data_IF_301203027309
#
_entry.id   IF_301203027309
#
_cell.length_a   1.000
_cell.length_b   1.000
_cell.length_c   1.000
_cell.angle_alpha   90.00
_cell.angle_beta   90.00
_cell.angle_gamma   90.00
#
_symmetry.space_group_name_H-M   'P 1'
#
loop_
_entity.id
_entity.type
_entity.pdbx_description
1 polymer ?
#
# COMPACT_ATOMS: atom_id res chain seq x y z
N UNK A 1 10.54 -12.94 -23.78
CA UNK A 1 9.65 -11.77 -24.09
C UNK A 1 9.20 -11.28 -22.88
N UNK A 2 9.56 -9.99 -22.59
CA UNK A 2 9.35 -9.12 -21.46
C UNK A 2 7.58 -9.41 -21.15
N UNK A 3 7.19 -9.62 -20.11
CA UNK A 3 5.80 -10.02 -19.44
C UNK A 3 5.66 -8.36 -18.92
N UNK A 4 4.54 -7.81 -19.28
CA UNK A 4 4.30 -6.59 -19.49
C UNK A 4 3.54 -7.02 -18.46
N UNK A 5 2.81 -7.07 -17.56
CA UNK A 5 1.92 -7.61 -16.63
C UNK A 5 2.39 -6.73 -14.96
N UNK A 6 3.96 -6.99 -14.99
CA UNK A 6 4.61 -6.60 -14.52
C UNK A 6 5.53 -5.09 -14.21
N UNK A 7 5.29 -4.99 -15.34
CA UNK A 7 5.63 -3.23 -15.67
C UNK A 7 4.48 -2.71 -15.09
N UNK A 8 3.32 -3.28 -15.83
CA UNK A 8 2.11 -2.46 -15.30
C UNK A 8 1.76 -2.04 -13.86
N UNK A 9 2.28 -3.34 -12.78
CA UNK A 9 1.95 -3.06 -11.41
C UNK A 9 3.39 -2.11 -11.08
N UNK A 10 4.04 -2.54 -11.80
CA UNK A 10 5.63 -1.49 -11.06
C UNK A 10 4.67 0.26 -11.10
N UNK A 11 4.66 0.09 -12.58
CA UNK A 11 3.70 1.59 -12.30
C UNK A 11 3.19 2.35 -11.33
N UNK A 12 2.52 1.75 -10.73
CA UNK A 12 1.64 2.17 -8.97
C UNK A 12 2.50 2.09 -8.11
N UNK A 13 3.96 1.48 -8.35
CA UNK A 13 4.89 1.51 -7.75
C UNK A 13 5.85 2.64 -7.78
N UNK A 14 5.94 3.82 -9.13
CA UNK A 14 6.45 4.86 -9.35
C UNK A 14 6.25 6.44 -8.67
N UNK A 15 7.02 7.25 -8.07
CA UNK A 15 7.12 7.97 -7.17
C UNK A 15 6.23 9.10 -8.07
N UNK A 16 6.16 9.29 -9.44
CA UNK A 16 5.65 10.19 -10.10
C UNK A 16 4.21 9.91 -10.47
N UNK A 17 3.89 8.60 -9.96
CA UNK A 17 2.77 8.12 -10.55
C UNK A 17 1.54 8.85 -9.47
N UNK A 18 0.79 9.10 -9.64
CA UNK A 18 -0.30 10.08 -9.28
C UNK A 18 -1.10 9.64 -7.65
N UNK A 19 -0.85 8.22 -7.20
CA UNK A 19 -1.30 7.60 -6.29
C UNK A 19 -1.24 8.47 -4.85
N UNK A 20 -0.55 9.62 -4.46
CA UNK A 20 0.53 10.40 -3.46
C UNK A 20 0.74 9.45 -2.37
N UNK A 21 1.73 8.26 -2.69
CA UNK A 21 2.13 7.22 -1.91
C UNK A 21 3.33 7.85 -0.97
N UNK A 22 4.07 8.64 -1.92
CA UNK A 22 5.27 9.34 -1.29
C UNK A 22 5.12 10.58 -0.23
N UNK A 23 3.71 10.97 0.00
CA UNK A 23 3.67 12.08 0.89
C UNK A 23 3.99 11.59 2.48
N UNK A 24 3.89 10.11 2.70
CA UNK A 24 3.38 9.68 3.87
C UNK A 24 5.19 9.23 4.61
N UNK A 25 5.43 9.74 5.51
CA UNK A 25 6.93 9.35 5.94
C UNK A 25 6.79 8.42 6.91
N UNK A 26 5.38 7.44 6.82
CA UNK A 26 5.26 6.93 7.80
C UNK A 26 5.83 6.51 9.71
N UNK A 27 6.00 7.84 9.93
CA UNK A 27 6.40 8.28 11.69
C UNK A 27 7.90 8.48 11.06
N UNK A 28 8.80 8.53 10.12
CA UNK A 28 10.14 8.27 10.06
C UNK A 28 10.68 9.57 10.71
N UNK A 29 9.81 10.64 10.01
CA UNK A 29 10.36 11.68 10.62
C UNK A 29 10.73 12.30 12.22
N UNK A 30 9.45 11.70 12.79
CA UNK A 30 9.92 12.04 14.50
C UNK A 30 11.00 11.05 14.94
N UNK A 31 11.31 10.14 14.30
CA UNK A 31 12.40 9.33 14.61
C UNK A 31 14.24 10.58 14.20
N UNK A 32 13.87 10.77 13.41
CA UNK A 32 15.07 11.54 12.90
C UNK A 32 15.27 13.04 13.33
N UNK A 33 13.77 13.25 14.09
CA UNK A 33 13.78 14.78 14.66
C UNK A 33 14.43 14.55 15.82
N UNK A 34 13.88 13.40 16.86
CA UNK A 34 14.27 13.21 17.85
C UNK A 34 16.47 12.34 17.87
N UNK A 35 16.42 12.60 17.00
CA UNK A 35 17.88 11.63 16.67
C UNK A 35 17.93 10.00 17.06
N UNK A 36 16.89 10.13 17.40
CA UNK A 36 17.07 8.50 17.01
C UNK A 36 17.54 7.28 15.82
N UNK A 37 17.04 8.00 14.59
CA UNK A 37 17.68 7.87 13.26
C UNK A 37 18.64 8.48 12.99
N UNK A 38 19.52 8.86 13.28
CA UNK A 38 20.51 9.64 12.86
C UNK A 38 21.79 9.44 12.00
N UNK A 39 21.83 8.16 11.36
CA UNK A 39 22.98 7.30 10.67
C UNK A 39 22.30 5.98 9.56
N UNK A 40 22.84 5.38 8.57
CA UNK A 40 22.69 4.49 8.53
C UNK A 40 22.61 2.89 8.94
N UNK A 41 22.92 2.83 9.88
CA UNK A 41 23.15 1.67 11.05
C UNK A 41 21.69 1.72 11.44
N UNK A 42 21.07 2.78 12.31
CA UNK A 42 19.90 3.25 13.08
C UNK A 42 18.75 3.48 11.89
N UNK A 43 19.32 3.57 10.89
CA UNK A 43 18.00 3.78 9.47
C UNK A 43 18.25 2.03 9.53
N UNK A 44 19.15 1.39 9.21
CA UNK A 44 18.62 0.00 8.96
C UNK A 44 17.82 -0.39 9.93
N UNK A 45 18.42 -0.59 10.96
CA UNK A 45 17.47 -1.15 12.39
C UNK A 45 16.33 -0.95 12.29
N UNK A 46 15.45 0.58 12.02
CA UNK A 46 14.39 0.98 12.09
C UNK A 46 13.92 0.02 10.78
N UNK A 47 13.91 0.71 10.00
CA UNK A 47 13.68 -0.17 8.85
C UNK A 47 13.23 -1.67 8.79
N UNK A 48 14.08 -2.42 9.43
CA UNK A 48 13.84 -3.33 9.72
C UNK A 48 12.39 -4.18 10.54
N UNK A 49 12.86 -3.16 11.15
CA UNK A 49 11.53 -2.96 12.69
C UNK A 49 10.02 -2.80 12.02
N UNK A 50 10.31 -1.84 10.87
CA UNK A 50 8.88 -1.43 10.71
C UNK A 50 8.42 -2.07 9.49
N UNK A 51 9.17 -2.88 8.40
CA UNK A 51 8.86 -4.03 7.55
C UNK A 51 8.66 -5.56 8.36
N UNK A 52 9.40 -5.75 9.31
CA UNK A 52 9.26 -6.79 10.55
C UNK A 52 7.84 -7.22 10.88
N UNK A 53 7.63 -5.60 11.69
CA UNK A 53 6.71 -5.32 13.02
C UNK A 53 5.55 -5.29 12.17
N UNK A 54 5.16 -3.69 11.49
CA UNK A 54 4.00 -2.81 11.52
C UNK A 54 3.85 -3.28 9.39
N UNK A 55 4.70 -3.55 8.72
CA UNK A 55 3.83 -4.05 7.22
C UNK A 55 3.46 -5.32 7.46
N UNK A 56 4.60 -6.40 8.06
CA UNK A 56 4.19 -7.94 7.71
C UNK A 56 2.96 -8.23 8.65
N UNK A 57 2.51 -7.87 9.79
CA UNK A 57 1.65 -7.91 10.48
C UNK A 57 -0.17 -6.88 10.46
N UNK A 58 0.62 -5.86 9.80
CA UNK A 58 -0.90 -5.02 9.09
C UNK A 58 -1.11 -5.43 7.16
N UNK A 59 -0.68 -4.51 7.17
CA UNK A 59 -0.59 -4.72 5.43
C UNK A 59 -0.24 -6.30 4.74
N UNK A 60 0.84 -6.41 4.78
CA UNK A 60 1.21 -7.63 4.28
C UNK A 60 -0.02 -9.18 4.67
N UNK A 61 -0.02 -9.02 5.74
CA UNK A 61 -0.65 -9.84 6.10
C UNK A 61 -2.76 -9.64 5.40
N UNK A 62 -2.79 -8.63 5.69
CA UNK A 62 -4.02 -8.35 4.96
C UNK A 62 -3.93 -8.17 3.68
N UNK A 63 -3.04 -8.24 2.87
CA UNK A 63 -2.64 -8.05 1.45
C UNK A 63 -3.37 -9.86 0.96
N UNK A 64 -2.46 -11.05 2.30
CA UNK A 64 -2.46 -12.29 1.87
C UNK A 64 -4.05 -12.82 1.60
N UNK A 65 -4.49 -12.35 3.22
CA UNK A 65 -5.77 -12.58 3.17
C UNK A 65 -6.93 -12.16 2.08
N UNK A 66 -6.71 -10.93 1.81
CA UNK A 66 -7.75 -10.23 0.88
C UNK A 66 -7.38 -10.92 -0.74
N UNK A 67 -5.98 -11.91 -1.28
CA UNK A 67 -5.58 -12.67 -2.09
C UNK A 67 -6.39 -13.84 -1.97
N UNK A 68 -6.39 -14.34 -1.50
CA UNK A 68 -6.89 -15.69 -0.92
C UNK A 68 -8.53 -15.61 -1.09
N UNK A 69 -9.51 -14.44 -0.45
CA UNK A 69 -10.89 -13.91 -0.38
C UNK A 69 -10.99 -13.62 -1.90
N UNK A 70 -10.13 -13.50 -2.78
CA UNK A 70 -10.33 -12.87 -4.02
C UNK A 70 -10.47 -14.49 -5.18
N UNK A 71 -9.80 -15.33 -4.70
CA UNK A 71 -9.32 -16.76 -4.94
C UNK A 71 -10.73 -17.45 -4.88
N UNK A 72 -11.34 -17.44 -3.40
CA UNK A 72 -12.62 -17.83 -3.38
C UNK A 72 -13.85 -16.88 -3.66
N UNK A 73 -13.93 -16.21 -4.29
CA UNK A 73 -14.84 -15.33 -4.45
C UNK A 73 -15.79 -14.33 -2.80
N UNK A 74 -15.24 -14.47 -1.78
CA UNK A 74 -15.17 -14.16 -0.93
C UNK A 74 -15.38 -12.77 -0.52
N UNK A 75 -16.40 -11.50 -0.93
CA UNK A 75 -16.54 -10.35 -0.75
C UNK A 75 -16.75 -9.68 0.54
N UNK A 76 -17.38 -10.70 1.16
CA UNK A 76 -18.03 -10.33 2.95
C UNK A 76 -16.77 -10.09 3.69
N UNK A 77 -14.90 -11.12 3.61
CA UNK A 77 -14.42 -11.27 4.04
C UNK A 77 -12.96 -10.17 3.46
N UNK A 78 -13.42 -9.74 2.63
CA UNK A 78 -12.38 -8.64 1.84
C UNK A 78 -12.71 -7.33 2.48
N UNK A 79 -14.28 -6.97 2.81
CA UNK A 79 -15.01 -5.97 3.56
C UNK A 79 -14.46 -6.02 4.88
N UNK A 80 -14.22 -6.75 5.46
CA UNK A 80 -14.12 -7.20 7.15
C UNK A 80 -12.55 -6.85 7.10
N UNK A 81 -11.73 -7.78 5.95
CA UNK A 81 -10.07 -7.03 6.45
C UNK A 81 -10.18 -5.50 6.13
N UNK A 82 -10.53 -4.94 5.19
CA UNK A 82 -10.96 -3.37 4.88
C UNK A 82 -10.96 -2.96 5.69
N UNK A 83 -11.78 -3.01 6.72
CA UNK A 83 -12.69 -2.25 7.70
C UNK A 83 -11.27 -2.56 8.92
N UNK A 84 -10.75 -3.86 9.52
CA UNK A 84 -10.19 -3.97 10.23
C UNK A 84 -9.04 -3.37 10.31
N UNK A 85 -8.43 -3.28 8.91
CA UNK A 85 -6.97 -2.68 8.58
C UNK A 85 -6.77 -0.87 8.86
N UNK A 86 -8.36 -0.54 8.64
CA UNK A 86 -8.70 0.98 8.51
C UNK A 86 -8.71 1.36 9.94
N UNK A 87 -9.37 0.52 10.75
CA UNK A 87 -9.24 0.69 12.27
C UNK A 87 -8.39 0.29 13.14
N UNK A 88 -7.07 -0.11 12.92
CA UNK A 88 -5.69 -0.71 13.38
C UNK A 88 -4.51 0.55 13.38
N UNK A 89 -5.03 1.43 11.92
CA UNK A 89 -4.39 2.41 11.97
C UNK A 89 -5.09 3.93 12.97
N UNK A 90 -4.29 3.57 14.16
CA UNK A 90 -4.73 4.47 15.25
C UNK A 90 -4.45 5.87 14.97
N UNK A 91 -3.65 6.81 14.51
CA UNK A 91 -3.14 8.33 14.03
C UNK A 91 -4.72 8.49 13.14
N UNK A 92 -5.48 9.44 12.98
CA UNK A 92 -6.35 10.51 12.80
C UNK A 92 -5.83 10.34 11.05
N UNK A 93 -4.80 11.32 10.83
CA UNK A 93 -3.82 11.69 9.64
C UNK A 93 -2.96 10.52 8.73
N UNK A 94 -3.38 9.08 9.69
CA UNK A 94 -2.68 8.06 8.57
C UNK A 94 -4.14 6.68 8.22
N UNK A 95 -5.12 7.25 9.12
CA UNK A 95 -6.55 6.76 8.20
C UNK A 95 -6.94 7.45 7.14
N UNK A 96 -6.51 9.12 6.92
CA UNK A 96 -7.35 10.05 5.96
C UNK A 96 -6.38 9.54 4.88
N UNK A 97 -5.12 9.69 5.13
CA UNK A 97 -4.26 9.81 4.14
C UNK A 97 -3.88 8.47 2.97
N UNK A 98 -4.24 6.89 4.10
CA UNK A 98 -4.24 6.01 3.20
C UNK A 98 -5.78 5.64 2.48
N UNK A 99 -6.77 6.49 3.08
CA UNK A 99 -7.92 6.83 2.42
C UNK A 99 -7.87 7.25 0.87
N UNK A 100 -7.29 8.51 1.32
CA UNK A 100 -7.27 9.27 0.29
C UNK A 100 -6.47 8.50 -1.11
N UNK A 101 -5.22 7.69 -0.80
CA UNK A 101 -4.13 7.12 -1.47
C UNK A 101 -4.77 6.21 -1.97
N UNK A 102 -5.41 5.13 -1.14
CA UNK A 102 -6.39 4.12 -2.11
C UNK A 102 -7.82 4.84 -2.85
N UNK A 103 -8.32 5.79 -2.68
CA UNK A 103 -9.44 6.53 -3.72
C UNK A 103 -8.37 7.17 -5.25
N UNK A 104 -7.49 7.46 -4.88
CA UNK A 104 -6.56 8.11 -6.14
C UNK A 104 -5.94 6.57 -6.72
N UNK A 105 -5.76 5.64 -6.01
CA UNK A 105 -4.81 4.41 -7.07
C UNK A 105 -6.37 3.58 -7.53
N UNK A 106 -7.42 3.66 -7.19
CA UNK A 106 -9.19 2.86 -7.56
C UNK A 106 -9.18 3.60 -8.67
N UNK A 107 -9.25 5.06 -8.53
CA UNK A 107 -9.51 5.85 -9.63
C UNK A 107 -8.89 5.59 -10.72
N UNK A 108 -7.49 5.57 -10.95
CA UNK A 108 -6.27 5.37 -11.64
C UNK A 108 -6.24 3.94 -12.16
N UNK A 109 -6.66 2.69 -11.59
CA UNK A 109 -6.96 1.65 -12.05
C UNK A 109 -8.25 1.97 -12.62
N UNK A 110 -9.32 2.36 -12.58
CA UNK A 110 -10.70 2.32 -12.98
C UNK A 110 -10.14 2.59 -14.61
N UNK A 111 -9.73 3.43 -14.57
CA UNK A 111 -9.09 4.37 -15.88
C UNK A 111 -8.08 3.68 -16.61
N UNK A 112 -7.32 2.83 -16.17
CA UNK A 112 -6.25 2.02 -17.15
C UNK A 112 -6.49 0.44 -17.13
N UNK A 113 -7.56 0.03 -16.26
CA UNK A 113 -8.18 -1.67 -16.42
C UNK A 113 -9.87 -1.74 -16.33
N UNK A 114 -9.86 -2.97 -17.08
CA UNK A 114 -11.55 -3.33 -16.69
C UNK A 114 -11.23 -4.67 -15.62
N UNK A 115 -11.50 -3.89 -14.58
CA UNK A 115 -11.41 -5.40 -13.72
C UNK A 115 -12.65 -5.21 -12.49
N UNK A 116 -13.65 -5.95 -12.36
CA UNK A 116 -14.95 -6.51 -11.92
C UNK A 116 -14.32 -6.07 -10.47
N UNK A 117 -13.37 -6.88 -10.02
CA UNK A 117 -13.01 -6.05 -8.42
C UNK A 117 -12.47 -5.47 -7.84
N UNK A 118 -11.94 -4.42 -8.92
CA UNK A 118 -11.78 -2.98 -8.94
C UNK A 118 -13.26 -2.05 -8.57
N UNK A 119 -13.83 -2.55 -9.79
CA UNK A 119 -15.37 -1.77 -9.84
C UNK A 119 -15.67 -2.34 -8.73
N UNK A 120 -16.66 -3.05 -8.39
CA UNK A 120 -17.31 -3.87 -7.27
C UNK A 120 -16.14 -3.08 -5.78
N UNK A 121 -15.16 -2.77 -5.59
CA UNK A 121 -14.71 -1.93 -4.74
C UNK A 121 -15.16 -0.97 -4.57
N UNK A 122 -15.56 -0.41 -5.29
CA UNK A 122 -15.32 1.40 -5.77
C UNK A 122 -16.61 1.73 -5.03
N UNK A 123 -17.67 0.62 -5.77
CA UNK A 123 -18.59 0.68 -5.38
C UNK A 123 -19.09 0.16 -4.00
N UNK A 124 -18.46 -0.21 -3.57
CA UNK A 124 -18.78 -0.78 -1.92
C UNK A 124 -18.66 1.17 -1.06
N UNK A 125 -17.38 1.77 -1.52
CA UNK A 125 -16.92 2.56 -1.09
C UNK A 125 -18.05 3.99 -1.18
N UNK A 126 -19.11 3.81 -2.24
CA UNK A 126 -20.03 4.64 -2.23
C UNK A 126 -21.32 4.48 -1.69
N UNK A 127 -21.34 3.46 -0.80
CA UNK A 127 -22.28 2.35 -0.52
C UNK A 127 -22.19 2.72 1.35
N UNK A 128 -20.24 3.66 1.69
CA UNK A 128 -20.14 3.73 2.68
C UNK A 128 -19.80 2.20 3.61
N UNK A 129 -19.77 1.30 2.53
CA UNK A 129 -18.78 -0.39 3.24
C UNK A 129 -17.25 -0.50 3.28
N UNK A 130 -17.24 -0.12 2.02
CA UNK A 130 -15.50 0.14 2.08
C UNK A 130 -14.60 1.18 2.36
N UNK A 131 -13.49 1.17 3.04
CA UNK A 131 -12.42 2.22 3.04
C UNK A 131 -11.31 2.60 2.02
N UNK A 132 -11.39 1.70 1.28
CA UNK A 132 -10.27 1.89 0.06
C UNK A 132 -8.96 1.80 0.91
N UNK A 133 -8.35 0.94 1.38
CA UNK A 133 -7.11 0.64 2.02
C UNK A 133 -6.38 0.71 0.66
N UNK A 134 -4.82 1.17 0.21
CA UNK A 134 -3.86 1.11 -0.89
C UNK A 134 -3.58 -0.68 -0.83
N UNK A 135 -3.52 -0.89 0.04
CA UNK A 135 -2.66 -2.84 0.49
C UNK A 135 -3.94 -3.16 -0.31
N UNK A 136 -5.16 -3.31 -0.39
CA UNK A 136 -6.03 -4.42 -0.68
C UNK A 136 -7.03 -3.91 -2.19
N UNK A 137 -6.26 -2.14 -2.51
CA UNK A 137 -6.12 -2.01 -4.26
C UNK A 137 -5.45 -2.20 -4.73
N UNK A 138 -3.96 -2.47 -3.95
CA UNK A 138 -3.00 -3.09 -5.00
C UNK A 138 -3.18 -4.27 -5.23
N UNK A 139 -3.55 -5.29 -4.04
CA UNK A 139 -3.63 -6.29 -4.46
C UNK A 139 -4.67 -7.03 -5.20
N UNK A 140 -5.29 -6.44 -5.35
CA UNK A 140 -6.48 -6.93 -6.37
C UNK A 140 -6.30 -6.26 -8.20
N UNK A 141 -5.57 -5.49 -8.09
CA UNK A 141 -5.01 -4.82 -9.04
C UNK A 141 -4.35 -5.67 -9.91
N UNK A 142 -2.97 -6.46 -8.83
CA UNK A 142 -2.10 -7.43 -8.56
C UNK A 142 -2.58 -9.00 -9.33
N UNK A 143 -3.72 -9.55 -8.52
CA UNK A 143 -4.71 -10.30 -9.18
C UNK A 143 -5.60 -10.46 -10.35
N UNK A 144 -5.83 -8.90 -10.39
CA UNK A 144 -6.33 -8.83 -11.86
C UNK A 144 -5.51 -9.14 -13.08
N UNK A 145 -4.04 -8.61 -12.62
CA UNK A 145 -2.64 -8.69 -13.61
C UNK A 145 -2.70 -10.40 -13.71
N UNK A 146 -3.25 -11.18 -13.18
CA UNK A 146 -2.66 -12.65 -12.62
C UNK A 146 -1.34 -13.24 -11.85
N UNK A 147 -0.76 -12.27 -11.32
CA UNK A 147 0.47 -11.62 -10.81
C UNK A 147 0.38 -12.52 -9.19
N UNK A 148 1.42 -13.76 -8.78
CA UNK A 148 1.32 -14.41 -7.79
C UNK A 148 1.31 -13.26 -5.93
N UNK A 149 0.85 -13.54 -5.36
CA UNK A 149 0.94 -12.77 -3.62
C UNK A 149 2.34 -12.34 -3.18
N UNK A 150 3.22 -12.84 -3.70
CA UNK A 150 4.29 -12.60 -2.96
C UNK A 150 5.47 -11.55 -3.86
N UNK A 151 4.97 -11.42 -5.28
CA UNK A 151 5.50 -10.92 -6.41
C UNK A 151 4.67 -9.28 -5.49
N UNK A 152 3.10 -9.75 -5.94
CA UNK A 152 2.45 -8.01 -5.35
C UNK A 152 2.82 -7.91 -3.70
N UNK A 153 3.25 -8.72 -2.88
CA UNK A 153 4.04 -7.79 -1.44
C UNK A 153 5.12 -6.86 -2.41
N UNK A 154 6.09 -7.61 -2.80
CA UNK A 154 7.28 -7.40 -2.42
C UNK A 154 7.40 -5.90 -3.34
N UNK A 155 6.53 -5.80 -4.96
CA UNK A 155 6.46 -4.84 -5.27
C UNK A 155 5.34 -3.79 -4.45
N UNK A 156 4.53 -3.96 -3.95
CA UNK A 156 4.03 -2.92 -2.50
C UNK A 156 5.18 -2.63 -2.01
N UNK A 157 6.01 -3.16 -1.36
CA UNK A 157 7.29 -2.73 0.03
C UNK A 157 8.03 -1.90 -0.70
N UNK A 158 8.35 -2.04 -2.59
CA UNK A 158 9.57 -1.32 -2.86
C UNK A 158 9.23 0.20 -2.93
N UNK A 159 7.85 0.88 -2.96
CA UNK A 159 7.64 2.50 -3.67
C UNK A 159 8.40 3.15 -1.19
N UNK A 160 7.79 1.92 -0.34
CA UNK A 160 7.92 2.19 0.96
C UNK A 160 9.54 2.12 1.22
N UNK A 161 10.33 1.31 0.50
CA UNK A 161 12.18 1.55 1.29
C UNK A 161 12.53 2.13 0.39
N UNK A 162 11.97 3.09 -0.87
CA UNK A 162 12.58 3.83 -1.47
C UNK A 162 11.95 5.03 -1.25
N UNK A 163 10.89 5.88 -0.60
CA UNK A 163 10.37 7.07 0.00
C UNK A 163 11.79 7.13 1.45
N UNK A 164 11.77 6.20 2.18
CA UNK A 164 12.79 6.22 3.20
C UNK A 164 14.55 6.73 2.99
N UNK A 165 14.72 5.84 2.20
CA UNK A 165 15.81 5.95 1.38
C UNK A 165 16.23 7.50 0.90
N UNK A 166 15.20 8.13 0.40
CA UNK A 166 15.41 9.57 -0.25
C UNK A 166 14.93 10.30 1.00
N UNK A 167 14.22 10.44 1.65
CA UNK A 167 13.74 11.36 2.57
C UNK A 167 15.23 12.15 3.48
N UNK A 168 16.35 11.61 4.04
CA UNK A 168 17.53 12.39 4.68
C UNK A 168 18.30 12.94 3.72
N UNK A 169 18.62 12.66 2.33
CA UNK A 169 19.42 13.15 0.96
C UNK A 169 18.80 14.41 0.82
N UNK A 170 17.89 14.99 1.77
CA UNK A 170 17.68 16.62 1.07
C UNK A 170 18.21 17.47 2.49
N UNK A 171 18.65 17.42 2.96
CA UNK A 171 19.09 17.72 4.35
C UNK A 171 20.66 19.06 3.93
N UNK A 172 21.10 18.44 2.99
CA UNK A 172 22.23 19.23 2.53
C UNK A 172 22.05 20.86 1.58
N UNK A 173 21.48 21.62 2.33
CA UNK A 173 21.80 23.11 2.31
C UNK A 173 21.86 23.89 3.08
#
# INVERSE_FOLDING_TARGET
MIDHRYLRLFQFCDSQFPTGAFSHSFGLETYIQRETVNNAESFTEWLQLFLNEQLTYSGGLAMKIVYQALEEYNKDKILDIDQKIFVQSIPKETRVGAKQMGTRMVKLALELYDSEWIKWYYEQMKHKKAKLHPAICFTMLGYHLGIDISTIIDYYLYPVSYTHLTLPTNREV
#
